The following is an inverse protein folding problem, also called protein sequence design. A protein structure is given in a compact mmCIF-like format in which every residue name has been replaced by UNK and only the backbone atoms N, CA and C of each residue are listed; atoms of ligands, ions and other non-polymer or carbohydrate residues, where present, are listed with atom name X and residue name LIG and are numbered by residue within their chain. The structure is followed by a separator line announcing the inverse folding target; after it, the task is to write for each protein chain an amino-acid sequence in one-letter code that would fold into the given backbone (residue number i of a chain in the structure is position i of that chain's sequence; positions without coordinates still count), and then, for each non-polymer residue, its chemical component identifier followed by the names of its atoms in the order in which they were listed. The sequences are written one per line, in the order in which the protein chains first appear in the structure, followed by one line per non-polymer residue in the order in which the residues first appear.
data_IF_026914091353
#
_entry.id   IF_026914091353
#
_cell.length_a   1.000
_cell.length_b   1.000
_cell.length_c   1.000
_cell.angle_alpha   90.00
_cell.angle_beta   90.00
_cell.angle_gamma   90.00
#
_symmetry.space_group_name_H-M   'P 1'
#
loop_
_entity.id
_entity.type
_entity.pdbx_description
1 polymer ?
#
# COMPACT_ATOMS: atom_id res chain seq x y z
N UNK A 1 -4.44 -23.34 -27.66
CA UNK A 1 -3.96 -24.62 -28.45
C UNK A 1 -4.20 -25.42 -27.77
N UNK A 2 -5.02 -26.32 -28.79
CA UNK A 2 -5.08 -27.90 -28.26
C UNK A 2 -4.32 -28.49 -29.06
N UNK A 3 -4.00 -29.54 -28.42
CA UNK A 3 -2.93 -30.92 -29.83
C UNK A 3 -3.54 -32.05 -28.95
N UNK A 4 -3.99 -32.60 -30.80
CA UNK A 4 -4.55 -34.03 -31.02
C UNK A 4 -3.37 -34.81 -30.99
N UNK A 5 -3.91 -36.46 -30.78
CA UNK A 5 -4.13 -37.52 -30.78
C UNK A 5 -2.36 -37.79 -31.89
N UNK A 6 -1.92 -38.97 -30.97
CA UNK A 6 -0.90 -40.49 -31.79
C UNK A 6 -1.22 -41.76 -31.08
N UNK A 7 -2.37 -42.26 -31.52
CA UNK A 7 -2.34 -43.74 -31.29
C UNK A 7 -0.83 -44.48 -32.30
N UNK A 8 -0.57 -45.61 -31.46
CA UNK A 8 0.11 -46.46 -32.94
C UNK A 8 0.16 -48.20 -31.75
N UNK A 9 -0.90 -49.12 -32.38
CA UNK A 9 -0.28 -50.48 -32.28
C UNK A 9 0.55 -51.13 -32.89
N UNK A 10 1.18 -52.13 -32.54
CA UNK A 10 1.77 -53.33 -33.42
C UNK A 10 2.82 -53.87 -32.91
N UNK A 11 2.45 -54.87 -31.80
CA UNK A 11 2.11 -56.38 -32.20
C UNK A 11 3.41 -57.09 -32.88
N UNK A 12 3.73 -58.46 -31.87
CA UNK A 12 4.37 -59.33 -32.77
C UNK A 12 4.68 -60.52 -31.77
N UNK A 13 4.59 -61.72 -31.74
CA UNK A 13 3.88 -63.32 -31.44
C UNK A 13 5.08 -63.75 -31.00
N UNK A 14 5.75 -64.44 -29.67
CA UNK A 14 5.55 -66.54 -30.01
C UNK A 14 5.56 -67.21 -28.94
N UNK A 15 4.44 -67.97 -29.28
CA UNK A 15 4.24 -69.39 -28.54
C UNK A 15 5.30 -70.22 -27.67
N UNK A 16 4.60 -70.76 -26.70
CA UNK A 16 5.54 -72.06 -26.60
C UNK A 16 3.84 -72.34 -25.18
N UNK A 17 3.89 -74.02 -25.92
CA UNK A 17 2.90 -74.66 -24.78
C UNK A 17 3.51 -75.40 -24.17
N UNK A 18 2.70 -75.76 -22.69
CA UNK A 18 2.69 -77.26 -22.54
C UNK A 18 1.66 -76.83 -21.32
N UNK A 19 1.17 -78.46 -21.15
CA UNK A 19 -0.12 -78.62 -20.55
C UNK A 19 0.60 -79.44 -19.10
N UNK A 20 -0.76 -79.29 -18.19
CA UNK A 20 -1.03 -80.10 -17.50
C UNK A 20 -2.12 -79.70 -16.24
N UNK A 21 -2.89 -80.10 -15.87
CA UNK A 21 -3.93 -80.87 -14.93
C UNK A 21 -4.96 -79.67 -14.53
N UNK A 22 -6.02 -80.14 -14.80
CA UNK A 22 -7.43 -79.19 -13.87
C UNK A 22 -7.38 -79.53 -12.53
N UNK A 23 -7.19 -78.15 -12.07
CA UNK A 23 -8.04 -77.66 -10.68
C UNK A 23 -8.83 -76.98 -10.68
N UNK A 24 -10.52 -77.90 -10.62
CA UNK A 24 -11.77 -76.71 -10.60
C UNK A 24 -11.36 -76.13 -9.43
N UNK A 25 -11.39 -74.80 -9.50
CA UNK A 25 -10.98 -73.01 -8.61
C UNK A 25 -12.14 -73.17 -9.45
N UNK A 26 -13.30 -72.85 -8.73
CA UNK A 26 -14.65 -72.48 -9.35
C UNK A 26 -14.47 -70.70 -9.36
N UNK A 27 -13.68 -70.25 -10.23
CA UNK A 27 -13.96 -68.62 -10.72
C UNK A 27 -14.94 -67.88 -9.85
N UNK A 28 -15.13 -67.48 -9.17
CA UNK A 28 -16.78 -66.79 -8.92
C UNK A 28 -16.09 -65.79 -9.95
N UNK A 29 -17.18 -64.85 -10.52
CA UNK A 29 -16.76 -63.91 -11.59
C UNK A 29 -16.76 -63.04 -10.69
N UNK A 30 -15.40 -62.09 -11.24
CA UNK A 30 -15.44 -60.66 -10.53
C UNK A 30 -16.38 -59.70 -11.26
N UNK A 31 -17.62 -59.42 -10.61
CA UNK A 31 -18.55 -58.68 -11.24
C UNK A 31 -17.90 -56.97 -11.53
N UNK A 32 -17.11 -57.16 -12.54
CA UNK A 32 -16.92 -56.03 -12.75
C UNK A 32 -18.25 -54.87 -12.46
N UNK A 33 -18.43 -54.01 -11.55
CA UNK A 33 -19.62 -53.15 -11.35
C UNK A 33 -19.69 -52.55 -12.81
N UNK A 34 -20.58 -52.96 -13.26
CA UNK A 34 -21.36 -52.24 -14.60
C UNK A 34 -22.07 -50.94 -14.39
N UNK A 35 -21.22 -49.94 -14.36
CA UNK A 35 -22.41 -48.37 -14.11
C UNK A 35 -23.58 -48.97 -15.09
N UNK A 36 -24.63 -48.39 -14.27
CA UNK A 36 -25.99 -48.38 -15.15
C UNK A 36 -25.96 -47.32 -15.62
N UNK A 37 -26.74 -47.56 -16.71
CA UNK A 37 -26.86 -46.37 -17.61
C UNK A 37 -27.55 -44.95 -17.11
N UNK A 38 -28.44 -45.02 -15.74
CA UNK A 38 -28.75 -44.30 -15.04
C UNK A 38 -27.46 -43.51 -14.11
N UNK A 39 -26.64 -44.27 -13.69
CA UNK A 39 -25.12 -43.59 -13.63
C UNK A 39 -24.44 -42.55 -14.02
N UNK A 40 -24.13 -43.10 -15.59
CA UNK A 40 -23.83 -42.19 -16.36
C UNK A 40 -24.13 -40.98 -16.77
N UNK A 41 -25.77 -41.26 -17.07
CA UNK A 41 -26.46 -40.23 -17.06
C UNK A 41 -26.42 -39.18 -16.07
N UNK A 42 -26.24 -39.49 -14.50
CA UNK A 42 -26.08 -38.31 -13.82
C UNK A 42 -24.87 -37.47 -13.69
N UNK A 43 -23.71 -38.46 -14.15
CA UNK A 43 -22.36 -38.33 -14.43
C UNK A 43 -22.15 -37.41 -15.52
N UNK A 44 -22.75 -37.79 -16.58
CA UNK A 44 -22.93 -36.42 -17.25
C UNK A 44 -23.71 -35.26 -17.14
N UNK A 45 -24.67 -35.42 -16.46
CA UNK A 45 -25.46 -34.10 -16.02
C UNK A 45 -24.43 -33.27 -14.89
N UNK A 46 -24.05 -33.74 -14.16
CA UNK A 46 -23.34 -33.18 -13.01
C UNK A 46 -21.98 -32.93 -13.77
N UNK A 47 -21.18 -33.18 -14.81
CA UNK A 47 -19.81 -33.27 -15.87
C UNK A 47 -20.56 -31.67 -16.06
N UNK A 48 -22.28 -31.73 -17.02
CA UNK A 48 -22.35 -30.65 -17.62
C UNK A 48 -22.83 -29.09 -17.03
N UNK A 49 -22.82 -29.43 -15.42
CA UNK A 49 -23.21 -28.48 -14.33
C UNK A 49 -21.52 -27.29 -14.23
N UNK A 50 -20.62 -28.84 -13.91
CA UNK A 50 -19.63 -28.30 -14.03
C UNK A 50 -18.87 -27.16 -15.06
N UNK A 51 -19.27 -27.79 -16.37
CA UNK A 51 -18.79 -26.77 -17.33
C UNK A 51 -19.46 -25.44 -17.47
N UNK A 52 -20.42 -25.34 -16.86
CA UNK A 52 -21.52 -24.13 -16.77
C UNK A 52 -20.74 -23.26 -15.73
N UNK A 53 -20.43 -23.53 -14.67
CA UNK A 53 -19.57 -23.14 -13.65
C UNK A 53 -18.69 -22.60 -13.94
N UNK A 54 -17.71 -23.51 -14.52
CA UNK A 54 -15.86 -23.26 -15.35
C UNK A 54 -16.75 -21.84 -16.11
N UNK A 55 -17.31 -21.83 -17.24
CA UNK A 55 -17.47 -20.73 -18.36
C UNK A 55 -17.70 -19.54 -17.38
N UNK A 56 -18.56 -19.93 -16.31
CA UNK A 56 -19.56 -18.14 -15.17
C UNK A 56 -18.13 -17.73 -14.82
N UNK A 57 -16.98 -18.83 -14.15
CA UNK A 57 -15.82 -18.54 -13.99
C UNK A 57 -14.95 -17.74 -14.44
N UNK A 58 -14.33 -18.40 -15.49
CA UNK A 58 -14.06 -17.85 -16.60
C UNK A 58 -14.57 -16.22 -17.04
N UNK A 59 -15.75 -16.40 -17.19
CA UNK A 59 -16.25 -14.90 -17.49
C UNK A 59 -16.16 -13.87 -16.42
N UNK A 60 -16.33 -14.41 -15.42
CA UNK A 60 -16.08 -13.72 -13.78
C UNK A 60 -14.46 -12.73 -13.59
N UNK A 61 -13.90 -13.90 -14.13
CA UNK A 61 -12.28 -13.32 -14.05
C UNK A 61 -11.64 -12.65 -14.82
N UNK A 62 -12.28 -12.43 -16.27
CA UNK A 62 -12.19 -11.54 -17.13
C UNK A 62 -13.04 -10.14 -17.03
N UNK A 63 -13.96 -10.14 -16.53
CA UNK A 63 -14.65 -8.62 -15.79
C UNK A 63 -13.93 -8.21 -14.40
N UNK A 64 -13.17 -9.36 -13.63
CA UNK A 64 -12.24 -8.95 -12.59
C UNK A 64 -10.69 -8.22 -13.57
N UNK A 65 -9.94 -9.14 -14.46
CA UNK A 65 -9.13 -8.52 -14.78
C UNK A 65 -8.88 -7.01 -15.57
N UNK A 66 -10.64 -6.98 -16.50
CA UNK A 66 -10.72 -5.60 -16.54
C UNK A 66 -10.86 -4.34 -15.74
N UNK A 67 -11.47 -5.03 -14.72
CA UNK A 67 -11.59 -4.30 -13.62
C UNK A 67 -10.54 -3.20 -13.30
N UNK A 68 -9.01 -4.60 -13.07
CA UNK A 68 -7.73 -4.21 -12.26
C UNK A 68 -7.09 -3.49 -13.08
N UNK A 69 -7.29 -3.67 -14.53
CA UNK A 69 -6.52 -2.98 -15.77
C UNK A 69 -7.19 -1.22 -15.78
N UNK A 70 -8.50 -1.31 -15.54
CA UNK A 70 -9.05 0.44 -15.32
C UNK A 70 -8.98 0.79 -14.48
N UNK A 71 -8.77 0.24 -12.77
CA UNK A 71 -8.55 0.81 -11.80
C UNK A 71 -6.65 0.88 -12.07
N UNK A 72 -5.78 0.03 -11.98
CA UNK A 72 -4.58 0.56 -12.77
C UNK A 72 -3.89 1.69 -13.38
N UNK A 73 -4.51 1.85 -14.77
CA UNK A 73 -4.66 3.08 -15.87
C UNK A 73 -5.21 4.02 -14.97
N UNK A 74 -6.25 4.11 -14.29
CA UNK A 74 -6.97 4.96 -13.75
C UNK A 74 -5.77 5.75 -12.83
N UNK A 75 -5.40 5.21 -11.82
CA UNK A 75 -4.31 5.79 -10.84
C UNK A 75 -3.08 5.84 -11.73
N UNK A 76 -2.36 5.39 -12.37
CA UNK A 76 -0.90 6.02 -13.27
C UNK A 76 -1.27 6.80 -13.84
N UNK A 77 -2.87 7.02 -14.39
CA UNK A 77 -2.66 8.23 -15.53
C UNK A 77 -2.49 9.30 -14.26
N UNK A 78 -3.52 9.45 -13.09
CA UNK A 78 -3.16 10.33 -12.14
C UNK A 78 -1.98 10.84 -11.51
N UNK A 79 -1.23 9.77 -11.00
CA UNK A 79 0.32 10.26 -10.69
C UNK A 79 0.97 10.89 -11.91
N UNK A 80 0.67 10.19 -13.23
CA UNK A 80 1.45 10.80 -14.21
C UNK A 80 1.11 12.12 -14.31
N UNK A 81 0.17 12.59 -14.41
CA UNK A 81 -0.76 13.79 -14.42
C UNK A 81 -0.20 14.91 -13.17
N UNK A 82 0.09 14.24 -12.06
CA UNK A 82 0.37 14.91 -10.70
C UNK A 82 2.30 15.62 -10.93
N UNK A 83 2.92 14.49 -11.34
CA UNK A 83 4.17 14.80 -11.76
C UNK A 83 4.44 15.98 -12.69
N UNK A 84 3.21 15.86 -13.75
CA UNK A 84 3.87 16.91 -15.37
C UNK A 84 3.02 17.87 -14.44
N UNK A 85 1.98 18.39 -13.68
CA UNK A 85 1.35 19.39 -12.92
C UNK A 85 2.68 19.98 -12.30
N UNK A 86 3.43 19.23 -10.95
CA UNK A 86 3.96 19.48 -10.60
C UNK A 86 5.24 20.34 -11.07
N UNK A 87 5.62 19.78 -12.20
CA UNK A 87 6.68 20.33 -13.18
C UNK A 87 6.62 21.54 -13.84
N UNK A 88 5.21 21.59 -14.24
CA UNK A 88 4.76 22.79 -15.06
C UNK A 88 4.37 23.89 -13.63
N UNK A 89 3.93 23.37 -12.71
CA UNK A 89 3.82 24.75 -11.83
C UNK A 89 5.82 25.48 -11.51
N UNK A 90 6.61 24.31 -10.51
CA UNK A 90 8.08 24.61 -10.95
C UNK A 90 7.81 25.40 -12.10
N UNK A 91 8.13 25.47 -13.17
CA UNK A 91 8.52 26.43 -14.56
C UNK A 91 8.11 27.78 -14.43
N UNK A 92 6.68 27.49 -14.38
CA UNK A 92 5.81 28.74 -14.64
C UNK A 92 6.32 29.70 -13.10
N UNK A 93 6.44 29.41 -12.03
CA UNK A 93 6.97 29.38 -10.83
C UNK A 93 8.35 31.04 -11.40
N UNK A 94 9.32 30.13 -11.94
CA UNK A 94 10.71 30.84 -12.45
C UNK A 94 10.29 31.63 -13.37
N UNK A 95 9.84 31.56 -13.91
CA UNK A 95 9.45 32.10 -15.62
C UNK A 95 8.66 33.48 -14.70
N UNK A 96 7.75 33.42 -14.08
CA UNK A 96 6.84 34.36 -13.38
C UNK A 96 7.85 35.58 -12.57
N UNK A 97 9.18 35.05 -11.74
CA UNK A 97 9.91 35.41 -11.16
C UNK A 97 11.12 36.10 -11.80
N UNK A 98 11.37 35.05 -12.89
CA UNK A 98 12.41 36.04 -13.67
C UNK A 98 11.70 37.54 -14.52
N UNK A 99 10.60 37.17 -15.14
CA UNK A 99 10.11 38.27 -15.91
C UNK A 99 9.54 39.58 -14.80
N UNK A 100 9.41 39.32 -13.70
CA UNK A 100 9.82 40.29 -12.74
C UNK A 100 10.61 40.85 -12.64
N UNK A 101 11.48 40.45 -12.12
CA UNK A 101 13.02 41.40 -12.40
C UNK A 101 13.44 41.26 -13.66
N UNK A 102 13.01 41.40 -15.15
CA UNK A 102 13.59 41.88 -15.81
C UNK A 102 12.75 42.88 -16.80
N UNK A 103 11.21 42.74 -15.93
CA UNK A 103 10.69 44.11 -16.01
C UNK A 103 10.67 45.29 -15.33
N UNK A 104 11.39 44.83 -14.46
CA UNK A 104 11.66 45.85 -12.94
C UNK A 104 13.54 46.54 -13.31
N UNK A 105 14.06 46.02 -14.17
CA UNK A 105 15.44 46.19 -14.93
C UNK A 105 14.76 47.37 -15.98
N UNK A 106 13.84 46.71 -17.08
CA UNK A 106 13.29 47.35 -17.94
C UNK A 106 12.96 48.86 -17.51
N UNK A 107 12.31 49.07 -16.57
CA UNK A 107 11.46 49.57 -16.14
C UNK A 107 12.86 50.89 -15.49
N UNK A 108 13.35 50.70 -14.67
CA UNK A 108 14.92 51.65 -14.56
C UNK A 108 15.50 52.44 -15.59
N UNK A 109 16.23 51.32 -16.87
CA UNK A 109 16.60 51.73 -17.69
C UNK A 109 15.82 52.17 -18.79
N UNK A 110 14.63 52.83 -19.13
CA UNK A 110 13.75 53.26 -19.50
C UNK A 110 13.69 54.77 -18.99
N UNK A 111 13.61 54.47 -17.55
CA UNK A 111 13.92 56.09 -17.24
C UNK A 111 14.97 56.40 -17.39
N UNK A 112 16.09 55.96 -17.04
CA UNK A 112 17.54 56.44 -17.19
C UNK A 112 17.73 56.84 -18.53
N UNK A 113 17.57 56.14 -19.22
CA UNK A 113 17.40 56.62 -20.85
C UNK A 113 17.21 58.19 -21.15
N UNK A 114 15.89 58.00 -20.02
CA UNK A 114 14.66 59.59 -20.46
C UNK A 114 15.71 60.55 -20.07
N UNK A 115 16.23 60.34 -18.95
CA UNK A 115 16.97 61.20 -17.98
C UNK A 115 18.03 61.84 -18.87
N UNK A 116 18.86 60.66 -19.62
CA UNK A 116 20.42 60.94 -20.49
C UNK A 116 19.75 61.45 -21.66
N UNK A 117 18.67 61.54 -22.13
CA UNK A 117 18.01 62.15 -23.14
C UNK A 117 17.56 63.88 -23.37
N UNK A 118 17.19 64.28 -21.73
CA UNK A 118 16.94 65.26 -21.70
C UNK A 118 18.35 65.87 -21.22
N UNK A 119 19.33 64.81 -20.27
CA UNK A 119 20.31 66.01 -19.93
C UNK A 119 21.76 65.97 -21.36
N UNK A 120 21.42 65.41 -22.42
CA UNK A 120 21.86 65.56 -23.82
C UNK A 120 21.51 66.75 -24.65
N UNK A 121 20.38 66.71 -24.52
CA UNK A 121 19.26 67.60 -25.55
C UNK A 121 20.17 69.26 -24.40
N UNK A 122 19.71 69.54 -23.56
CA UNK A 122 20.60 70.64 -22.24
C UNK A 122 21.99 70.97 -22.94
N UNK A 123 23.03 69.52 -22.82
CA UNK A 123 24.46 69.87 -22.86
C UNK A 123 24.62 69.69 -24.67
N UNK A 124 23.92 70.03 -25.58
CA UNK A 124 24.14 70.16 -26.90
C UNK A 124 23.10 71.72 -27.21
N UNK A 125 22.60 71.92 -26.61
CA UNK A 125 22.33 73.63 -26.75
C UNK A 125 21.71 73.65 -27.68
N UNK A 126 20.45 72.77 -28.01
CA UNK A 126 19.68 72.55 -28.93
C UNK A 126 18.72 73.67 -28.88
N UNK A 127 18.71 73.91 -27.76
CA UNK A 127 17.87 75.48 -27.55
C UNK A 127 18.61 76.45 -27.69
N UNK A 128 18.91 77.17 -28.90
CA UNK A 128 19.87 78.33 -29.68
C UNK A 128 18.40 78.53 -29.96
N UNK A 129 18.35 79.66 -29.38
CA UNK A 129 17.22 80.96 -30.43
C UNK A 129 18.58 81.63 -31.49
N UNK A 130 17.88 81.50 -32.82
CA UNK A 130 18.82 82.42 -33.28
C UNK A 130 19.13 83.66 -32.73
N UNK A 131 20.45 84.31 -32.75
CA UNK A 131 21.04 85.57 -32.15
C UNK A 131 19.91 86.52 -32.26
N UNK A 132 19.01 87.00 -31.91
CA UNK A 132 18.39 88.27 -31.71
C UNK A 132 18.59 89.19 -30.84
N UNK A 133 19.55 90.24 -31.52
CA UNK A 133 20.04 91.38 -30.83
C UNK A 133 19.02 92.21 -29.72
N UNK A 134 18.21 92.24 -29.06
CA UNK A 134 17.17 92.69 -28.61
C UNK A 134 17.39 91.79 -27.26
N UNK A 135 17.71 92.82 -26.23
CA UNK A 135 18.53 92.60 -24.93
C UNK A 135 17.63 92.24 -23.80
N UNK A 136 15.91 92.52 -24.47
CA UNK A 136 14.88 91.59 -23.27
C UNK A 136 14.37 90.47 -23.93
N UNK A 137 14.83 89.95 -25.10
CA UNK A 137 14.60 89.05 -25.60
C UNK A 137 16.04 87.91 -25.11
N UNK A 138 17.49 88.59 -24.89
CA UNK A 138 18.37 87.85 -24.95
C UNK A 138 18.62 87.43 -22.75
N UNK A 139 17.66 88.72 -21.88
CA UNK A 139 17.61 88.29 -20.04
C UNK A 139 16.16 87.41 -20.13
N UNK A 140 15.26 86.81 -21.26
CA UNK A 140 14.73 86.44 -21.15
C UNK A 140 14.72 84.57 -21.48
N UNK A 141 15.35 84.63 -22.83
CA UNK A 141 16.32 82.93 -22.20
C UNK A 141 17.11 82.88 -21.72
N UNK A 142 18.38 83.85 -20.84
CA UNK A 142 18.99 83.20 -19.94
C UNK A 142 18.28 82.91 -18.76
N UNK A 143 16.91 83.73 -18.55
CA UNK A 143 16.11 83.71 -17.48
C UNK A 143 15.42 82.00 -17.87
N UNK A 144 15.12 82.01 -18.77
CA UNK A 144 14.27 80.18 -19.10
C UNK A 144 15.63 79.04 -18.71
N UNK A 145 16.96 79.81 -19.73
CA UNK A 145 18.08 78.48 -19.63
C UNK A 145 18.37 78.18 -17.49
N UNK A 146 18.57 79.64 -16.93
CA UNK A 146 18.47 79.06 -15.55
C UNK A 146 17.38 78.27 -14.87
N UNK A 147 16.72 78.76 -15.08
CA UNK A 147 15.24 77.70 -14.99
C UNK A 147 15.20 76.54 -15.34
N UNK A 148 15.64 76.27 -16.17
CA UNK A 148 15.75 75.01 -16.91
C UNK A 148 17.21 74.48 -16.43
N UNK A 149 18.11 74.79 -16.20
CA UNK A 149 19.28 75.19 -14.76
C UNK A 149 19.01 73.83 -13.91
N UNK A 150 17.74 74.04 -12.99
CA UNK A 150 17.71 73.33 -11.94
C UNK A 150 16.60 72.54 -11.62
N UNK A 151 16.56 71.97 -12.58
CA UNK A 151 15.62 70.56 -12.07
C UNK A 151 16.25 69.23 -11.20
N UNK A 152 15.71 69.01 -10.40
CA UNK A 152 16.48 68.15 -9.78
C UNK A 152 16.75 66.80 -10.10
N UNK A 153 17.77 66.10 -10.55
CA UNK A 153 17.70 65.02 -11.20
C UNK A 153 17.32 63.40 -10.25
N UNK A 154 16.66 62.82 -10.30
CA UNK A 154 17.14 61.00 -9.12
C UNK A 154 18.13 60.91 -9.11
N UNK A 155 18.50 60.92 -7.74
CA UNK A 155 20.16 60.12 -7.56
C UNK A 155 19.98 58.58 -7.76
N UNK A 156 20.84 58.21 -8.82
CA UNK A 156 21.07 56.52 -9.28
C UNK A 156 21.73 55.52 -7.80
N UNK A 157 22.49 56.38 -7.33
CA UNK A 157 23.38 55.89 -6.49
C UNK A 157 22.88 54.70 -5.97
N UNK A 158 21.71 54.40 -5.22
CA UNK A 158 20.71 53.72 -4.27
C UNK A 158 19.96 52.13 -5.23
N UNK A 159 19.91 52.69 -6.27
CA UNK A 159 18.87 51.57 -6.90
C UNK A 159 19.91 50.96 -7.93
N UNK A 160 18.99 49.56 -7.08
CA UNK A 160 19.99 48.22 -7.33
C UNK A 160 18.77 47.00 -7.93
N UNK A 161 18.90 46.32 -8.98
CA UNK A 161 18.19 45.35 -9.09
C UNK A 161 18.37 44.15 -8.66
N UNK A 162 18.17 43.67 -7.62
CA UNK A 162 18.89 42.24 -6.65
C UNK A 162 17.92 41.37 -7.79
N UNK A 163 19.11 40.25 -8.06
CA UNK A 163 18.52 38.87 -8.72
C UNK A 163 17.95 38.40 -7.87
N UNK A 164 16.91 37.33 -8.59
CA UNK A 164 16.02 36.82 -7.25
C UNK A 164 17.20 35.71 -6.85
N UNK A 165 16.23 35.36 -5.63
CA UNK A 165 17.01 33.92 -5.01
C UNK A 165 16.09 32.72 -5.97
N UNK A 166 16.58 32.09 -6.16
CA UNK A 166 16.27 30.75 -6.60
C UNK A 166 15.89 29.59 -5.63
N UNK A 167 17.20 29.91 -4.71
CA UNK A 167 17.23 28.86 -3.62
C UNK A 167 16.37 28.17 -3.34
N UNK A 168 16.00 26.89 -2.99
CA UNK A 168 15.41 25.73 -2.44
C UNK A 168 13.71 25.70 -3.07
N UNK A 169 13.51 26.04 -4.26
CA UNK A 169 12.30 26.37 -5.07
C UNK A 169 11.96 24.64 -5.50
N UNK A 170 13.10 24.12 -6.14
CA UNK A 170 12.99 22.51 -6.54
C UNK A 170 12.40 21.61 -5.23
N UNK A 171 13.60 22.08 -4.57
CA UNK A 171 12.68 21.21 -2.93
C UNK A 171 12.09 21.53 -2.40
N UNK A 172 11.50 22.39 -2.29
CA UNK A 172 9.44 23.04 -1.78
C UNK A 172 8.66 22.28 -3.18
N UNK A 173 8.93 22.46 -4.61
CA UNK A 173 8.25 21.68 -5.41
C UNK A 173 8.03 20.04 -5.61
N UNK A 174 9.61 19.14 -4.96
CA UNK A 174 9.45 17.86 -4.77
C UNK A 174 8.74 17.57 -3.68
N UNK A 175 8.90 18.35 -2.24
CA UNK A 175 8.20 18.35 -1.00
C UNK A 175 6.36 17.94 -1.63
N UNK A 176 6.02 19.06 -2.22
CA UNK A 176 4.61 19.10 -2.42
C UNK A 176 3.90 18.43 -3.37
N UNK A 177 5.31 17.66 -4.90
CA UNK A 177 4.75 16.76 -5.33
C UNK A 177 4.92 15.20 -4.76
N UNK A 178 5.60 14.88 -3.49
CA UNK A 178 5.25 14.12 -2.59
C UNK A 178 4.22 13.78 -1.71
N UNK A 179 3.55 14.93 -1.43
CA UNK A 179 2.46 15.32 -1.02
C UNK A 179 0.86 14.57 -1.87
N UNK A 180 1.40 15.49 -2.78
CA UNK A 180 0.11 14.57 -3.81
C UNK A 180 0.21 13.47 -4.52
N UNK A 181 2.00 13.04 -4.27
CA UNK A 181 1.78 11.29 -4.60
C UNK A 181 1.29 10.18 -3.61
N UNK A 182 1.88 10.96 -2.32
CA UNK A 182 1.45 10.17 -1.17
C UNK A 182 -0.12 10.17 -0.91
N UNK A 183 -1.00 11.25 -1.55
CA UNK A 183 -2.27 11.12 -1.50
C UNK A 183 -3.35 9.98 -2.58
N UNK A 184 -2.62 10.22 -3.82
CA UNK A 184 -3.29 9.27 -4.78
C UNK A 184 -3.02 8.10 -4.40
N UNK A 185 -1.52 7.81 -3.73
CA UNK A 185 -1.28 5.86 -3.44
C UNK A 185 -2.19 6.03 -2.55
N UNK A 186 -2.85 6.92 -1.33
CA UNK A 186 -3.63 6.45 0.13
C UNK A 186 -4.65 5.79 -0.61
N UNK A 187 -5.30 6.77 -1.43
CA UNK A 187 -6.74 6.41 -2.52
C UNK A 187 -6.86 4.75 -2.38
N UNK A 188 -5.61 4.83 -3.69
CA UNK A 188 -5.44 3.57 -4.37
C UNK A 188 -5.21 2.10 -3.16
N UNK A 189 -4.73 2.31 -1.91
CA UNK A 189 -4.02 1.51 -0.85
C UNK A 189 -5.98 1.50 -0.17
N UNK A 190 -6.86 2.34 -0.43
CA UNK A 190 -8.03 2.35 0.34
C UNK A 190 -8.87 1.64 -0.50
N UNK A 191 -8.74 2.07 -1.63
CA UNK A 191 -9.65 1.21 -2.59
C UNK A 191 -9.00 -0.25 -2.50
N UNK A 192 -8.34 -0.69 -2.64
CA UNK A 192 -7.68 -2.21 -2.14
C UNK A 192 -8.40 -2.98 -1.05
N UNK A 193 -8.36 -1.88 -0.47
CA UNK A 193 -8.75 -2.55 0.94
C UNK A 193 -10.25 -2.45 1.53
N UNK A 194 -10.89 -1.77 0.45
CA UNK A 194 -12.57 -1.96 0.69
C UNK A 194 -12.98 -2.80 -0.40
N UNK A 195 -12.26 -3.49 -1.06
CA UNK A 195 -12.09 -4.81 -1.92
C UNK A 195 -12.11 -5.67 -1.17
N UNK A 196 -10.66 -6.06 -0.87
CA UNK A 196 -10.67 -7.48 0.18
C UNK A 196 -11.47 -7.92 1.70
N UNK A 197 -12.02 -6.40 1.59
CA UNK A 197 -12.47 -6.61 3.26
C UNK A 197 -14.10 -7.40 2.76
N UNK A 198 -14.38 -7.27 1.21
CA UNK A 198 -15.55 -8.08 0.73
C UNK A 198 -14.90 -9.80 1.41
N UNK A 199 -13.86 -10.55 1.64
CA UNK A 199 -13.65 -11.14 2.05
C UNK A 199 -13.83 -11.38 3.58
N UNK A 200 -14.18 -10.76 3.86
CA UNK A 200 -14.46 -11.30 5.35
C UNK A 200 -15.09 -12.53 5.81
N UNK A 201 -14.40 -12.71 7.00
CA UNK A 201 -14.53 -14.20 7.85
C UNK A 201 -14.80 -13.88 9.17
N UNK A 202 -16.05 -14.56 9.92
CA UNK A 202 -16.27 -14.63 11.15
C UNK A 202 -15.10 -15.33 11.85
N UNK A 203 -13.83 -14.73 12.10
CA UNK A 203 -13.03 -15.86 13.13
C UNK A 203 -13.36 -16.24 14.60
N UNK A 204 -13.28 -16.86 14.97
CA UNK A 204 -13.48 -17.21 16.56
C UNK A 204 -12.16 -18.04 17.06
N UNK A 205 -11.42 -17.53 18.79
CA UNK A 205 -10.52 -18.66 18.95
C UNK A 205 -10.88 -19.97 19.63
N UNK A 206 -9.43 -20.78 19.23
CA UNK A 206 -9.91 -21.93 19.68
C UNK A 206 -9.47 -22.07 21.02
N UNK A 207 -9.90 -22.41 22.06
CA UNK A 207 -9.62 -22.86 23.24
C UNK A 207 -8.89 -23.86 23.49
N UNK A 208 -8.67 -25.15 22.61
CA UNK A 208 -7.79 -26.60 22.46
C UNK A 208 -6.46 -25.74 22.05
N UNK A 209 -6.28 -25.05 21.30
CA UNK A 209 -5.13 -24.66 20.75
C UNK A 209 -4.46 -23.31 21.72
N UNK A 210 -5.10 -22.86 22.89
CA UNK A 210 -5.02 -21.65 23.54
C UNK A 210 -3.94 -22.37 24.96
N UNK A 211 -2.60 -21.41 24.57
CA UNK A 211 -1.60 -21.38 25.94
C UNK A 211 -2.48 -21.29 27.46
N UNK A 212 -1.70 -21.96 28.19
CA UNK A 212 -2.66 -22.12 29.53
C UNK A 212 -2.53 -20.63 30.18
N UNK A 213 -1.55 -19.66 29.89
CA UNK A 213 -1.36 -18.41 30.54
C UNK A 213 -2.86 -17.23 29.49
N UNK A 214 -3.31 -17.74 28.45
CA UNK A 214 -3.57 -17.29 28.07
C UNK A 214 -5.83 -16.87 28.95
N UNK A 215 -6.20 -15.44 28.59
CA UNK A 215 -7.32 -15.60 28.66
C UNK A 215 -8.20 -15.54 27.38
N UNK A 216 -9.72 -15.97 27.30
CA UNK A 216 -10.01 -15.57 26.01
C UNK A 216 -11.86 -14.93 26.80
N UNK A 217 -11.84 -14.40 25.76
CA UNK A 217 -13.38 -13.99 25.94
C UNK A 217 -14.50 -14.99 25.87
N UNK A 218 -15.59 -15.33 26.39
CA UNK A 218 -16.71 -15.89 25.82
C UNK A 218 -17.29 -16.23 24.78
N UNK A 219 -16.99 -14.72 24.03
CA UNK A 219 -17.37 -15.06 22.54
C UNK A 219 -16.72 -15.14 21.58
N UNK A 220 -14.87 -15.73 21.95
CA UNK A 220 -14.10 -15.77 21.48
C UNK A 220 -13.50 -15.05 20.37
N UNK A 221 -13.46 -13.67 20.45
CA UNK A 221 -13.56 -12.88 20.19
C UNK A 221 -12.25 -12.25 20.69
N UNK A 222 -12.33 -12.29 22.34
CA UNK A 222 -10.55 -11.10 22.74
C UNK A 222 -10.02 -12.18 23.09
N UNK A 223 -8.06 -11.81 23.26
CA UNK A 223 -7.25 -12.51 24.07
C UNK A 223 -6.25 -11.56 24.34
N UNK A 224 -6.05 -12.29 25.79
CA UNK A 224 -4.57 -11.70 26.48
C UNK A 224 -3.94 -12.19 27.65
N UNK A 225 -3.09 -11.79 27.80
CA UNK A 225 -2.10 -12.95 28.56
C UNK A 225 -2.50 -12.49 30.22
N UNK A 226 -3.15 -13.52 30.57
CA UNK A 226 -3.38 -13.80 31.96
C UNK A 226 -2.15 -13.95 33.11
N UNK A 227 -1.53 -13.32 33.24
CA UNK A 227 0.28 -13.17 34.43
C UNK A 227 0.49 -14.82 34.33
N UNK A 228 -0.35 -15.61 34.99
CA UNK A 228 -0.59 -17.15 35.57
C UNK A 228 -0.86 -17.53 34.92
N UNK A 229 -0.25 -18.50 34.47
CA UNK A 229 -1.04 -19.74 34.04
C UNK A 229 -1.81 -20.58 34.73
N UNK A 230 -2.79 -20.81 33.64
CA UNK A 230 -4.26 -21.88 34.78
C UNK A 230 -3.46 -23.42 34.57
N UNK A 231 -4.37 -24.15 35.23
CA UNK A 231 -4.17 -25.80 34.88
C UNK A 231 -5.21 -26.42 33.87
N UNK A 232 -4.31 -26.27 32.96
CA UNK A 232 -5.63 -26.99 31.46
C UNK A 232 -4.99 -28.26 31.34
N UNK A 233 -5.53 -28.87 30.67
CA UNK A 233 -5.32 -30.10 30.39
C UNK A 233 -4.73 -30.28 29.33
N UNK A 234 -3.16 -30.86 28.93
CA UNK A 234 -2.50 -30.98 27.94
C UNK A 234 -3.39 -31.56 26.35
N UNK A 235 -2.68 -30.57 26.11
CA UNK A 235 -3.13 -32.24 24.37
C UNK A 235 -2.26 -31.39 23.24
N UNK A 236 -1.88 -32.31 22.31
CA UNK A 236 -1.40 -32.08 21.24
C UNK A 236 -1.48 -30.45 20.54
N UNK A 237 -2.94 -30.39 20.38
CA UNK A 237 -2.99 -28.98 19.73
C UNK A 237 -2.73 -27.68 20.87
N UNK A 238 -2.42 -28.21 21.83
CA UNK A 238 -2.19 -27.05 23.07
C UNK A 238 -0.82 -26.01 22.56
N UNK A 239 -0.80 -24.92 22.28
CA UNK A 239 0.63 -23.91 23.05
C UNK A 239 1.09 -24.37 23.98
N UNK A 240 2.50 -25.10 24.43
CA UNK A 240 2.77 -24.94 25.61
C UNK A 240 3.99 -24.42 25.90
N UNK A 241 4.87 -23.41 25.36
CA UNK A 241 5.95 -22.34 25.04
C UNK A 241 5.38 -20.91 25.25
N UNK A 242 5.17 -20.81 23.75
CA UNK A 242 4.95 -19.20 23.67
C UNK A 242 3.41 -19.09 23.89
N UNK A 243 3.26 -17.32 24.65
CA UNK A 243 1.30 -17.35 24.46
C UNK A 243 0.40 -17.07 23.24
N UNK A 244 0.52 -18.04 22.87
CA UNK A 244 -0.33 -17.97 21.67
C UNK A 244 -1.35 -19.01 21.22
N UNK A 245 -2.56 -18.49 20.75
CA UNK A 245 -3.89 -18.79 19.82
C UNK A 245 -3.76 -19.03 18.79
N UNK A 246 -4.43 -20.33 17.82
CA UNK A 246 -4.98 -20.45 16.60
C UNK A 246 -6.51 -19.81 16.55
N UNK A 247 -7.02 -19.59 15.58
CA UNK A 247 -8.54 -19.52 15.25
C UNK A 247 -9.31 -20.54 15.15
N UNK A 248 -10.05 -20.71 15.31
CA UNK A 248 -11.04 -22.51 15.49
C UNK A 248 -11.15 -22.77 13.70
N UNK A 249 -11.68 -21.36 13.08
CA UNK A 249 -11.90 -21.69 11.23
C UNK A 249 -10.39 -21.56 10.96
N UNK A 250 -10.49 -22.81 9.72
CA UNK A 250 -9.23 -22.62 8.94
C UNK A 250 -9.41 -22.55 7.55
N UNK A 251 -8.54 -22.45 6.58
CA UNK A 251 -8.83 -22.21 5.01
C UNK A 251 -7.57 -22.91 4.48
N UNK A 252 -8.06 -23.94 3.24
CA UNK A 252 -7.23 -24.73 1.98
C UNK A 252 -7.44 -24.11 1.07
N UNK A 253 -8.07 -23.24 0.61
CA UNK A 253 -8.17 -22.37 -0.49
C UNK A 253 -9.02 -21.25 -0.53
N UNK A 254 -9.26 -20.40 -1.27
CA UNK A 254 -9.99 -19.08 -1.66
C UNK A 254 -9.23 -17.96 -1.09
N UNK A 255 -10.22 -17.35 -0.86
CA UNK A 255 -9.56 -15.69 -0.57
C UNK A 255 -10.64 -15.72 1.06
N UNK A 256 -9.58 -15.11 2.19
CA UNK A 256 -10.49 -14.67 3.35
C UNK A 256 -9.75 -13.58 4.06
N UNK A 257 -10.45 -12.65 4.81
CA UNK A 257 -9.99 -11.34 5.24
C UNK A 257 -10.41 -11.09 7.13
N UNK A 258 -9.42 -11.04 8.19
CA UNK A 258 -10.10 -10.12 8.79
C UNK A 258 -9.21 -9.21 9.77
N UNK A 259 -10.19 -8.58 10.88
CA UNK A 259 -9.41 -7.63 11.23
C UNK A 259 -8.85 -7.92 13.26
N UNK A 260 -7.84 -6.93 13.25
CA UNK A 260 -7.24 -7.41 14.76
C UNK A 260 -7.30 -5.94 15.09
N UNK A 261 -8.39 -5.23 16.45
CA UNK A 261 -7.44 -4.48 16.85
C UNK A 261 -6.56 -4.55 17.71
N UNK A 262 -5.62 -3.89 17.71
CA UNK A 262 -4.47 -3.86 19.00
C UNK A 262 -3.92 -2.49 19.39
N UNK A 263 -5.24 -1.92 19.75
CA UNK A 263 -5.41 -0.88 20.55
C UNK A 263 -4.20 -0.70 21.86
N UNK A 264 -3.78 0.40 22.09
CA UNK A 264 -2.58 0.38 23.15
C UNK A 264 -1.74 -0.55 23.75
N UNK A 265 -1.48 -1.57 22.81
CA UNK A 265 -0.66 -3.10 23.27
C UNK A 265 0.81 -2.22 22.80
N UNK A 266 1.56 -2.68 23.26
CA UNK A 266 2.98 -2.50 23.53
C UNK A 266 4.00 -3.61 22.95
N UNK A 267 2.95 -4.78 22.65
CA UNK A 267 4.01 -6.20 22.03
C UNK A 267 3.04 -6.83 21.65
N UNK A 268 2.65 -7.76 20.25
CA UNK A 268 2.20 -9.24 19.74
C UNK A 268 2.26 -9.37 18.54
N UNK A 269 1.97 -10.66 18.29
CA UNK A 269 2.47 -11.19 16.98
C UNK A 269 0.57 -11.41 16.10
N UNK A 270 0.74 -11.11 14.78
CA UNK A 270 -0.31 -11.16 14.50
C UNK A 270 -0.33 -12.10 13.03
N UNK A 271 -0.69 -13.03 12.15
CA UNK A 271 -1.04 -13.62 10.84
C UNK A 271 -1.56 -14.57 10.97
N UNK A 272 -0.76 -15.55 9.87
CA UNK A 272 -1.61 -16.90 9.64
C UNK A 272 -0.48 -18.05 9.81
N UNK A 273 -0.52 -19.45 10.35
CA UNK A 273 -0.21 -20.37 10.65
C UNK A 273 -0.58 -21.54 10.15
N UNK A 274 0.27 -22.51 9.12
CA UNK A 274 -0.05 -23.76 8.80
C UNK A 274 -0.81 -25.00 9.58
N UNK A 275 -1.22 -25.74 9.37
CA UNK A 275 -1.66 -26.91 10.38
C UNK A 275 -0.87 -27.62 10.84
N UNK A 276 0.37 -27.69 10.11
CA UNK A 276 1.68 -28.82 10.57
C UNK A 276 2.98 -28.24 11.44
N UNK A 277 2.57 -26.77 12.06
CA UNK A 277 3.20 -26.08 13.47
C UNK A 277 4.00 -26.51 14.31
N UNK A 278 4.97 -26.54 15.17
CA UNK A 278 5.23 -27.11 16.40
C UNK A 278 4.70 -25.93 17.19
N UNK A 279 4.13 -27.07 18.21
CA UNK A 279 3.35 -26.31 19.30
C UNK A 279 4.37 -26.33 20.19
N UNK A 280 4.84 -26.99 20.70
CA UNK A 280 5.38 -27.81 21.86
C UNK A 280 7.25 -27.16 21.79
N UNK A 281 7.70 -26.96 20.83
CA UNK A 281 9.32 -26.66 20.50
C UNK A 281 9.40 -24.81 20.12
N UNK A 282 9.98 -24.40 20.51
CA UNK A 282 10.53 -22.74 20.32
C UNK A 282 11.52 -22.75 18.65
N UNK A 283 10.35 -22.77 18.18
CA UNK A 283 10.32 -22.60 16.23
C UNK A 283 10.46 -21.41 16.02
N UNK A 284 11.50 -20.87 15.09
CA UNK A 284 11.47 -19.72 14.42
C UNK A 284 9.96 -18.88 14.22
N UNK A 285 9.92 -18.32 13.75
CA UNK A 285 8.42 -17.91 13.06
C UNK A 285 8.84 -17.23 11.79
N UNK A 286 8.54 -17.70 11.07
CA UNK A 286 9.25 -17.78 9.18
C UNK A 286 8.23 -18.33 8.62
N UNK A 287 8.51 -18.58 6.95
CA UNK A 287 7.33 -18.94 5.99
C UNK A 287 8.05 -20.35 5.92
N UNK A 288 8.97 -20.39 6.55
CA UNK A 288 9.76 -21.91 6.13
C UNK A 288 9.42 -22.95 7.63
N UNK A 289 9.10 -22.47 8.46
CA UNK A 289 8.12 -23.21 9.08
C UNK A 289 6.88 -23.32 9.73
N UNK A 290 6.27 -22.32 8.59
CA UNK A 290 5.07 -22.43 8.40
C UNK A 290 3.89 -21.35 9.11
N UNK A 291 4.79 -19.70 9.29
CA UNK A 291 4.08 -19.17 9.60
C UNK A 291 4.30 -17.84 8.70
N UNK A 292 3.38 -17.15 9.02
CA UNK A 292 3.00 -15.72 7.94
C UNK A 292 2.33 -14.90 8.70
N UNK A 293 3.32 -13.70 9.51
CA UNK A 293 2.81 -12.67 10.42
C UNK A 293 4.11 -12.16 10.72
N UNK A 294 3.70 -10.79 10.91
CA UNK A 294 3.92 -9.43 11.58
C UNK A 294 3.97 -9.52 13.17
N UNK A 295 4.71 -8.38 13.90
CA UNK A 295 5.02 -8.48 14.83
C UNK A 295 5.44 -7.18 15.15
N UNK A 296 4.99 -6.71 16.52
CA UNK A 296 5.26 -5.48 17.30
C UNK A 296 6.06 -5.68 18.65
N UNK A 297 7.36 -5.39 18.60
CA UNK A 297 8.26 -5.36 20.03
C UNK A 297 8.37 -3.98 20.36
N UNK A 298 8.60 -3.87 21.95
CA UNK A 298 9.11 -2.32 22.57
C UNK A 298 8.52 -1.12 22.13
N UNK A 299 7.28 -1.50 21.46
CA UNK A 299 6.74 -0.26 21.87
C UNK A 299 6.37 0.63 20.09
N UNK A 300 7.65 0.08 19.22
CA UNK A 300 8.17 0.69 18.30
C UNK A 300 8.62 0.16 17.24
N UNK A 301 8.87 -1.18 17.53
CA UNK A 301 9.46 -2.22 16.65
C UNK A 301 8.69 -3.32 15.97
N UNK A 302 8.35 -2.77 14.71
CA UNK A 302 7.48 -3.42 13.39
C UNK A 302 8.50 -4.36 12.96
N UNK A 303 8.55 -5.65 12.73
CA UNK A 303 8.97 -6.37 11.62
C UNK A 303 8.00 -7.65 10.88
N UNK A 304 8.29 -7.63 9.91
CA UNK A 304 7.21 -8.83 9.25
C UNK A 304 8.70 -10.10 9.66
N UNK A 305 7.77 -11.26 9.91
CA UNK A 305 8.61 -12.25 10.50
C UNK A 305 8.67 -13.18 9.33
N UNK A 306 9.76 -12.75 7.91
CA UNK A 306 9.94 -12.67 6.60
C UNK A 306 11.64 -13.76 7.21
N UNK A 307 12.35 -14.77 6.07
CA UNK A 307 14.11 -14.92 6.19
C UNK A 307 14.71 -13.86 5.28
N UNK A 308 15.66 -13.10 5.48
CA UNK A 308 15.45 -12.67 6.83
C UNK A 308 14.43 -11.58 7.11
N UNK A 309 14.47 -11.91 8.66
CA UNK A 309 13.08 -10.76 9.12
C UNK A 309 13.25 -9.02 8.83
N UNK A 310 12.63 -8.62 8.22
CA UNK A 310 12.21 -7.19 7.39
C UNK A 310 11.79 -6.24 8.80
N UNK A 311 12.11 -5.36 8.72
CA UNK A 311 11.99 -3.96 9.48
C UNK A 311 10.66 -3.47 8.70
N UNK A 312 9.47 -2.92 9.45
CA UNK A 312 8.59 -2.44 8.93
C UNK A 312 8.49 -0.64 9.45
N UNK A 313 8.69 0.04 8.08
CA UNK A 313 8.59 2.09 8.75
C UNK A 313 7.27 2.42 8.68
N UNK A 314 6.77 2.03 9.93
CA UNK A 314 5.11 2.99 9.64
C UNK A 314 5.28 4.72 10.32
N UNK A 315 4.50 4.89 9.55
CA UNK A 315 4.46 6.68 9.91
C UNK A 315 3.54 7.17 10.92
N UNK A 316 3.07 5.92 11.12
CA UNK A 316 1.73 6.30 12.52
C UNK A 316 1.69 4.41 13.03
N UNK A 317 1.60 4.41 14.29
CA UNK A 317 0.92 3.23 14.81
C UNK A 317 -0.72 2.48 14.48
N UNK A 318 -0.68 1.64 13.93
CA UNK A 318 -1.41 0.93 13.46
C UNK A 318 -2.51 0.68 14.92
N UNK A 319 -3.88 1.33 14.84
CA UNK A 319 -4.72 0.83 16.22
C UNK A 319 -5.61 -0.63 15.65
N UNK A 320 -5.57 -0.88 14.29
CA UNK A 320 -5.99 -2.26 13.64
C UNK A 320 -5.70 -2.87 12.75
N UNK A 321 -5.25 -3.56 12.31
CA UNK A 321 -4.65 -4.33 11.44
C UNK A 321 -5.36 -5.62 11.07
N UNK A 322 -5.64 -5.45 9.69
CA UNK A 322 -6.30 -6.28 8.81
C UNK A 322 -5.34 -7.25 7.84
N UNK A 323 -5.35 -8.73 8.20
CA UNK A 323 -4.89 -9.57 7.30
C UNK A 323 -5.64 -10.07 6.47
N UNK A 324 -4.84 -10.31 5.29
CA UNK A 324 -5.47 -10.54 3.94
C UNK A 324 -5.19 -12.02 3.42
N UNK A 325 -5.50 -13.30 2.96
CA UNK A 325 -5.06 -14.33 2.88
C UNK A 325 -5.40 -14.58 0.94
N UNK A 326 -4.99 -14.95 0.25
CA UNK A 326 -5.35 -15.49 -1.29
C UNK A 326 -4.22 -16.59 -0.84
N UNK A 327 -4.68 -17.31 -1.18
CA UNK A 327 -4.36 -19.25 -1.07
C UNK A 327 -3.81 -19.47 -2.12
N UNK A 328 -4.80 -19.30 -3.49
CA UNK A 328 -4.30 -19.44 -4.75
C UNK A 328 -3.20 -18.67 -5.35
N UNK A 329 -3.13 -17.47 -5.02
CA UNK A 329 -2.04 -16.27 -5.81
C UNK A 329 -0.69 -16.41 -4.66
N UNK A 330 -0.61 -17.31 -3.55
CA UNK A 330 0.23 -17.94 -1.95
C UNK A 330 0.52 -16.38 -1.13
N UNK A 331 -0.45 -15.42 -1.49
CA UNK A 331 -0.26 -14.32 -0.92
C UNK A 331 -1.11 -14.01 0.53
N UNK A 332 0.19 -13.41 1.28
CA UNK A 332 -0.78 -12.64 3.00
C UNK A 332 -0.26 -11.57 3.39
N UNK A 333 -1.22 -10.53 3.08
CA UNK A 333 -1.04 -9.19 3.04
C UNK A 333 -1.41 -8.53 4.65
N UNK A 334 -0.79 -7.17 4.98
CA UNK A 334 -1.06 -6.70 6.41
C UNK A 334 -1.29 -5.24 5.88
N UNK A 335 -2.37 -4.77 6.70
CA UNK A 335 -3.18 -3.27 6.19
C UNK A 335 -2.88 -2.61 7.70
N UNK A 336 -2.73 -1.31 7.87
CA UNK A 336 -3.01 -0.53 8.78
C UNK A 336 -4.45 -0.23 7.91
N UNK A 337 -5.70 -0.48 8.94
CA UNK A 337 -6.88 -0.38 8.38
C UNK A 337 -7.03 1.11 8.61
N UNK A 338 -6.66 1.51 9.53
CA UNK A 338 -7.54 3.19 10.28
C UNK A 338 -6.60 4.42 8.96
N UNK A 339 -5.37 4.15 8.75
CA UNK A 339 -4.34 5.12 7.48
C UNK A 339 -4.46 4.76 6.33
N UNK A 340 -5.57 3.75 6.27
CA UNK A 340 -5.11 2.61 5.02
C UNK A 340 -3.59 2.25 4.05
N UNK A 341 -2.92 1.66 5.03
CA UNK A 341 -1.63 1.39 4.22
C UNK A 341 -1.28 -0.13 4.30
N UNK A 342 -0.34 -0.41 3.19
CA UNK A 342 -0.19 -1.93 3.43
C UNK A 342 0.90 -1.78 4.63
N UNK A 343 0.94 -2.45 5.34
CA UNK A 343 2.02 -2.80 5.95
C UNK A 343 3.44 -3.54 5.77
N UNK A 344 2.85 -4.56 5.22
CA UNK A 344 3.79 -5.88 4.70
C UNK A 344 2.93 -6.90 3.63
N UNK A 345 3.57 -7.54 2.75
CA UNK A 345 2.80 -8.45 1.58
C UNK A 345 3.97 -9.78 1.82
N UNK A 346 3.94 -10.83 2.15
CA UNK A 346 4.00 -12.01 2.43
C UNK A 346 3.62 -12.47 0.26
N UNK A 347 4.58 -12.81 -0.48
CA UNK A 347 4.26 -13.02 -1.92
C UNK A 347 5.09 -14.54 -2.75
N UNK A 348 4.77 -14.93 -3.16
CA UNK A 348 5.28 -16.23 -3.85
C UNK A 348 5.76 -17.30 -3.01
N UNK A 349 4.29 -17.50 -2.05
CA UNK A 349 4.26 -18.28 -0.89
C UNK A 349 3.82 -19.88 -1.65
N UNK A 350 4.06 -21.20 -1.15
CA UNK A 350 3.44 -22.28 -1.56
C UNK A 350 2.95 -22.89 -0.65
N UNK A 351 1.06 -22.71 -0.71
CA UNK A 351 0.94 -23.58 0.40
C UNK A 351 -0.01 -24.90 0.04
N UNK A 352 0.51 -25.73 0.63
CA UNK A 352 -0.11 -27.23 0.85
C UNK A 352 -1.03 -27.82 1.81
N UNK A 353 -1.29 -26.96 3.20
CA UNK A 353 -1.60 -27.75 3.98
C UNK A 353 -2.65 -26.14 4.54
N UNK A 354 -3.87 -26.78 5.71
CA UNK A 354 -4.59 -25.30 6.52
C UNK A 354 -3.97 -24.68 6.80
N UNK A 355 -4.31 -23.15 6.34
CA UNK A 355 -3.80 -21.99 7.07
C UNK A 355 -4.91 -21.72 8.27
N UNK A 356 -4.67 -21.20 9.33
CA UNK A 356 -5.02 -20.65 10.56
C UNK A 356 -4.73 -19.29 11.14
N UNK A 357 -5.60 -18.72 11.04
CA UNK A 357 -5.38 -17.17 12.01
C UNK A 357 -4.65 -17.21 13.23
N UNK A 358 -3.60 -16.75 13.27
CA UNK A 358 -2.73 -16.89 14.47
C UNK A 358 -2.31 -15.67 15.21
N UNK A 359 -2.53 -15.67 16.43
CA UNK A 359 -2.41 -14.91 17.54
C UNK A 359 -1.65 -14.56 18.52
N UNK A 360 -0.37 -13.73 19.26
CA UNK A 360 -0.18 -13.77 20.34
C UNK A 360 -0.48 -12.15 20.67
N UNK A 361 -0.85 -12.12 22.31
CA UNK A 361 -1.15 -10.89 22.29
C UNK A 361 0.17 -10.44 22.97
N UNK A 362 1.03 -11.46 23.21
CA UNK A 362 2.45 -10.50 24.07
C UNK A 362 2.45 -10.94 25.49
N UNK A 363 3.32 -10.78 26.23
CA UNK A 363 3.11 -10.84 27.67
C UNK A 363 2.61 -9.24 28.12
N UNK A 364 1.60 -9.47 29.26
CA UNK A 364 0.82 -8.37 29.98
C UNK A 364 1.87 -7.85 30.41
N UNK A 365 2.94 -7.42 31.28
CA UNK A 365 3.95 -6.78 31.70
C UNK A 365 3.60 -5.45 32.38
N UNK A 366 4.60 -4.19 32.52
CA UNK A 366 3.54 -3.29 32.98
C UNK A 366 2.77 -2.32 32.24
N UNK A 367 2.53 -2.70 30.80
CA UNK A 367 2.13 -1.57 29.82
C UNK A 367 1.34 -2.41 28.72
N UNK A 368 0.72 -3.91 28.47
CA UNK A 368 0.65 -4.73 27.54
C UNK A 368 -1.03 -4.80 28.10
N UNK A 369 -1.69 -4.28 28.79
CA UNK A 369 -2.73 -5.04 29.38
C UNK A 369 -4.11 -5.21 28.31
N UNK A 370 -3.81 -4.48 27.30
CA UNK A 370 -5.03 -4.63 26.22
C UNK A 370 -5.17 -5.69 25.52
N UNK A 371 -6.12 -6.04 25.28
CA UNK A 371 -6.89 -7.63 24.42
C UNK A 371 -6.35 -7.21 23.32
N UNK A 372 -5.91 -8.17 22.20
CA UNK A 372 -6.58 -8.43 21.25
C UNK A 372 -7.81 -8.79 20.77
N UNK A 373 -8.42 -8.09 19.71
CA UNK A 373 -9.72 -7.90 19.68
C UNK A 373 -10.25 -8.28 18.07
N UNK A 374 -10.91 -9.51 18.16
CA UNK A 374 -11.15 -9.17 16.25
C UNK A 374 -12.48 -8.81 16.12
N UNK A 375 -12.25 -7.86 15.63
CA UNK A 375 -13.53 -7.34 15.34
C UNK A 375 -13.46 -7.20 13.69
N UNK A 376 -15.59 -6.80 13.49
CA UNK A 376 -15.73 -6.54 12.37
C UNK A 376 -15.28 -5.59 11.47
N UNK A 377 -15.18 -5.58 10.11
CA UNK A 377 -15.11 -4.16 9.31
C UNK A 377 -15.74 -3.43 9.69
N UNK A 378 -16.96 -3.10 9.70
CA UNK A 378 -17.85 -2.04 10.18
C UNK A 378 -17.86 -1.42 11.36
N UNK A 379 -17.07 -2.04 12.60
CA UNK A 379 -17.32 -1.57 13.82
C UNK A 379 -16.11 -0.24 14.13
N UNK A 380 -16.88 0.80 14.42
CA UNK A 380 -16.56 2.10 14.73
C UNK A 380 -15.78 1.98 15.83
N UNK A 381 -14.24 1.82 16.11
CA UNK A 381 -13.78 2.31 17.53
C UNK A 381 -14.01 3.44 17.95
N UNK A 382 -15.02 3.30 19.06
CA UNK A 382 -15.28 4.55 20.09
C UNK A 382 -13.94 4.70 20.42
N UNK A 383 -13.21 5.39 20.32
CA UNK A 383 -11.93 6.15 20.59
C UNK A 383 -12.36 7.11 21.56
N UNK A 384 -12.35 6.69 23.21
CA UNK A 384 -12.36 7.24 24.12
C UNK A 384 -11.39 8.47 24.23
N UNK A 385 -11.68 9.32 23.78
CA UNK A 385 -10.66 10.84 24.15
C UNK A 385 -9.96 11.20 25.18
N UNK A 386 -9.63 10.19 25.84
CA UNK A 386 -8.75 10.65 26.68
C UNK A 386 -6.76 11.37 26.14
N UNK A 387 -7.21 12.27 25.48
CA UNK A 387 -5.94 13.54 25.13
C UNK A 387 -5.40 13.89 26.75
N UNK A 388 -4.39 13.20 27.03
CA UNK A 388 -3.90 13.83 28.55
C UNK A 388 -2.53 13.27 28.70
N UNK A 389 -1.60 13.43 27.86
CA UNK A 389 -0.16 13.75 28.51
C UNK A 389 0.74 12.80 29.05
N UNK A 390 1.65 12.25 28.08
CA UNK A 390 3.05 12.06 28.23
C UNK A 390 4.34 12.26 27.35
N UNK A 391 5.06 13.53 26.86
CA UNK A 391 6.10 13.80 26.65
C UNK A 391 7.12 12.59 26.27
#
# INVERSE_FOLDING_TARGET
MVAHFRDKTQQENSSSSSSSSSEQQESKPEEVPQETEAEIQQMIQKRQEKIQEIKHSVDLSNKNADREMAEGVRVFSALKESVERGQAELMDFIKEKQKRTEKQAQDFIKELEGEISELMKRSSGEESPSCSTDSLKLLQSVRSMIINHRQPTRNWTEVNVHPPSYEGTVVRAVVQLEEALTTEMKKLVRAELNRIQQYEVDVTLDPDTAHPRLILSDDGKEVSDGDVGKNLPDNPERFSLNPCVLGKQSFSSGRFYYEVQVLRKTEWDLGVASESISRKADTPLCPEEGYWSIWLRKRIQYRALDDPPVRLLLRSRPMKVGVFVDYEEGVVSFYDVHTPALLYSFTGCSFSEKLFPYFNPGLSGVRNFTPLIISPVNQVMEIELMDCIDV
#
